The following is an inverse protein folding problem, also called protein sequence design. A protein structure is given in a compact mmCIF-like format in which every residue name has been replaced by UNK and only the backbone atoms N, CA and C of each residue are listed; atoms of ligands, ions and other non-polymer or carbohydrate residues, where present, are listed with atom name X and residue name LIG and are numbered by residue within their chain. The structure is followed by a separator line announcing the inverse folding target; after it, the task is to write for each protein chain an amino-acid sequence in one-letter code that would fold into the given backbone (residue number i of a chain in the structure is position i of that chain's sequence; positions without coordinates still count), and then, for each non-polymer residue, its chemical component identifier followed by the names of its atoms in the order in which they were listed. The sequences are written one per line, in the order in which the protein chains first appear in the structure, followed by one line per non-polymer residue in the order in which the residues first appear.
data_IF_618826160214
#
_entry.id   IF_618826160214
#
_cell.length_a   1.000
_cell.length_b   1.000
_cell.length_c   1.000
_cell.angle_alpha   90.00
_cell.angle_beta   90.00
_cell.angle_gamma   90.00
#
_symmetry.space_group_name_H-M   'P 1'
#
loop_
_entity.id
_entity.type
_entity.pdbx_description
1 polymer ?
#
# COMPACT_ATOMS: atom_id res chain seq x y z
N UNK A 1 38.26 8.90 25.35
CA UNK A 1 37.31 8.70 26.03
C UNK A 1 36.80 7.42 25.35
N UNK A 2 36.20 7.45 23.96
CA UNK A 2 35.85 6.38 23.33
C UNK A 2 36.66 5.05 23.27
N UNK A 3 38.11 5.20 23.34
CA UNK A 3 39.08 4.14 23.16
C UNK A 3 39.45 3.61 24.33
N UNK A 4 38.99 4.22 25.51
CA UNK A 4 38.30 3.37 26.96
C UNK A 4 37.43 2.41 27.22
N UNK A 5 36.07 3.08 26.53
CA UNK A 5 34.75 2.32 25.95
C UNK A 5 35.78 1.32 25.19
N UNK A 6 36.27 1.68 23.92
CA UNK A 6 36.80 0.54 22.99
C UNK A 6 37.30 -0.80 23.85
N UNK A 7 37.85 -0.38 24.72
CA UNK A 7 39.33 -1.36 25.34
C UNK A 7 37.78 -2.12 26.57
N UNK A 8 37.31 -1.59 27.17
CA UNK A 8 36.04 -2.29 27.69
C UNK A 8 35.40 -3.19 27.35
N UNK A 9 34.49 -2.40 26.27
CA UNK A 9 33.97 -3.46 24.53
C UNK A 9 34.83 -4.44 24.72
N UNK A 10 35.70 -4.65 24.05
CA UNK A 10 36.76 -5.52 23.36
C UNK A 10 37.09 -6.92 24.75
N UNK A 11 37.22 -6.25 25.84
CA UNK A 11 37.57 -7.34 27.45
C UNK A 11 35.75 -7.89 27.13
N UNK A 12 35.05 -7.09 27.48
CA UNK A 12 34.07 -7.89 28.38
C UNK A 12 32.64 -7.93 26.68
N UNK A 13 33.11 -7.58 26.15
CA UNK A 13 31.42 -7.72 24.96
C UNK A 13 30.90 -6.70 24.90
N UNK A 14 30.64 -6.31 25.63
CA UNK A 14 29.39 -5.36 26.16
C UNK A 14 30.09 -4.00 27.04
N UNK A 15 29.36 -2.64 26.97
CA UNK A 15 29.43 -1.34 27.64
C UNK A 15 28.02 -1.41 28.77
N UNK A 16 28.37 -0.82 29.86
CA UNK A 16 27.54 -0.12 30.62
C UNK A 16 27.29 0.99 30.43
N UNK A 17 25.11 1.41 30.84
CA UNK A 17 25.10 2.85 30.76
C UNK A 17 25.58 4.13 31.72
N UNK A 18 26.53 3.25 32.94
CA UNK A 18 26.85 3.61 33.68
C UNK A 18 28.81 3.91 33.36
N UNK A 19 29.24 3.17 32.58
CA UNK A 19 30.85 3.14 32.02
C UNK A 19 30.52 4.82 30.84
N UNK A 20 29.31 4.60 30.67
CA UNK A 20 29.71 6.04 29.77
C UNK A 20 29.31 7.14 30.23
N UNK A 21 28.39 7.33 31.48
CA UNK A 21 28.34 8.09 32.09
C UNK A 21 29.81 8.77 33.10
N UNK A 22 30.56 7.45 33.71
CA UNK A 22 31.88 7.62 34.33
C UNK A 22 32.63 8.58 33.69
N UNK A 23 32.69 8.26 32.52
CA UNK A 23 33.54 8.88 31.13
C UNK A 23 33.13 9.89 30.63
N UNK A 24 31.70 10.35 30.88
CA UNK A 24 31.00 11.86 31.02
C UNK A 24 31.31 12.87 32.15
N UNK A 25 32.04 12.22 33.01
CA UNK A 25 32.11 12.83 34.55
C UNK A 25 32.84 14.40 34.22
N UNK A 26 33.77 14.97 33.45
CA UNK A 26 34.21 15.97 33.03
C UNK A 26 33.55 16.84 32.08
N UNK A 27 32.06 16.58 31.38
CA UNK A 27 31.53 17.40 30.62
C UNK A 27 30.20 17.14 30.64
N UNK A 28 29.40 16.61 32.23
CA UNK A 28 28.55 16.19 32.51
C UNK A 28 26.94 16.62 32.36
N UNK A 29 26.79 17.36 31.72
CA UNK A 29 25.01 17.90 31.19
C UNK A 29 24.89 18.30 29.72
N UNK A 30 25.91 17.57 28.60
CA UNK A 30 25.99 18.04 27.20
C UNK A 30 25.17 16.56 26.45
N UNK A 31 23.66 16.62 26.50
CA UNK A 31 22.81 15.89 25.79
C UNK A 31 23.50 15.15 24.89
N UNK A 32 23.53 16.45 23.93
CA UNK A 32 23.58 16.13 22.43
C UNK A 32 25.72 15.48 22.59
N UNK A 33 26.11 15.56 23.32
CA UNK A 33 27.62 14.72 23.30
C UNK A 33 27.51 13.13 23.98
N UNK A 34 26.06 12.91 24.91
CA UNK A 34 25.61 11.30 24.78
C UNK A 34 25.15 10.69 23.57
N UNK A 35 24.49 11.55 22.89
CA UNK A 35 23.57 11.06 21.77
C UNK A 35 24.75 10.66 20.92
N UNK A 36 25.84 11.61 20.45
CA UNK A 36 26.90 11.38 19.60
C UNK A 36 28.03 10.26 19.87
N UNK A 37 28.09 9.86 21.41
CA UNK A 37 28.86 9.04 21.53
C UNK A 37 28.09 7.48 21.42
N UNK A 38 26.97 7.60 21.64
CA UNK A 38 25.69 6.29 21.11
C UNK A 38 25.51 6.13 20.03
N UNK A 39 25.50 6.86 19.41
CA UNK A 39 25.48 6.50 17.80
C UNK A 39 26.80 5.71 17.44
N UNK A 40 27.87 6.52 17.97
CA UNK A 40 29.01 6.23 17.57
C UNK A 40 29.31 4.81 17.76
N UNK A 41 29.11 4.38 19.24
CA UNK A 41 29.17 2.74 19.95
C UNK A 41 28.30 2.15 18.99
N UNK A 42 26.87 2.41 18.45
CA UNK A 42 26.19 1.65 17.68
C UNK A 42 26.67 1.16 16.62
N UNK A 43 27.35 2.55 15.89
CA UNK A 43 28.09 1.87 14.61
C UNK A 43 29.42 1.17 14.52
N UNK A 44 29.97 0.79 15.93
CA UNK A 44 30.92 0.15 15.87
C UNK A 44 30.43 -1.65 16.55
N UNK A 45 28.83 -1.40 16.54
CA UNK A 45 28.48 -2.77 16.92
C UNK A 45 28.28 -3.25 18.47
N UNK A 46 28.85 -2.18 19.60
CA UNK A 46 28.86 -2.51 20.78
C UNK A 46 27.59 -2.97 21.49
N UNK A 47 27.84 -3.94 22.25
CA UNK A 47 25.97 -3.89 23.01
C UNK A 47 25.89 -2.85 24.03
N UNK A 48 25.06 -2.15 24.27
CA UNK A 48 24.98 -1.55 25.49
C UNK A 48 23.85 -2.22 26.77
N UNK A 49 24.37 -2.82 27.90
CA UNK A 49 23.50 -3.15 29.04
C UNK A 49 23.42 -1.82 29.97
N UNK A 50 22.48 -2.55 30.71
CA UNK A 50 21.64 -1.67 31.84
C UNK A 50 22.44 -1.62 33.24
N UNK A 51 22.56 -3.27 33.39
CA UNK A 51 23.83 -3.63 34.71
C UNK A 51 24.46 -4.98 34.11
N UNK A 52 25.55 -4.52 35.08
CA UNK A 52 26.48 -5.71 34.43
C UNK A 52 26.22 -7.35 34.96
N UNK A 53 24.48 -7.38 35.92
CA UNK A 53 24.28 -8.31 36.13
C UNK A 53 23.07 -9.26 35.25
N UNK A 54 23.10 -8.26 34.20
CA UNK A 54 21.99 -8.92 32.49
C UNK A 54 22.50 -9.49 32.14
N UNK A 55 22.53 -11.10 32.08
CA UNK A 55 22.79 -12.44 31.25
C UNK A 55 22.55 -11.27 29.62
N UNK A 56 23.03 -10.92 29.24
CA UNK A 56 22.22 -10.33 27.98
C UNK A 56 22.60 -11.83 27.04
N UNK A 57 21.47 -11.59 26.28
CA UNK A 57 21.12 -12.75 24.97
C UNK A 57 22.35 -12.47 23.84
N UNK A 58 23.20 -13.52 24.44
CA UNK A 58 23.63 -14.14 23.45
C UNK A 58 22.18 -14.78 22.48
N UNK A 59 21.84 -14.27 21.33
CA UNK A 59 21.33 -14.51 20.14
C UNK A 59 21.97 -15.95 19.93
N UNK A 60 21.37 -16.93 20.62
CA UNK A 60 21.89 -18.43 20.34
C UNK A 60 20.64 -18.95 19.74
N UNK A 61 19.80 -19.68 18.93
CA UNK A 61 18.80 -19.88 18.29
C UNK A 61 17.93 -20.68 18.72
N UNK A 62 17.89 -20.92 20.76
CA UNK A 62 17.32 -21.94 21.21
C UNK A 62 16.69 -21.38 22.48
N UNK A 63 16.01 -20.53 22.05
CA UNK A 63 14.65 -19.85 22.98
C UNK A 63 13.94 -20.76 23.18
N UNK A 64 14.00 -21.93 24.23
CA UNK A 64 13.23 -22.30 24.83
C UNK A 64 11.34 -22.24 24.52
N UNK A 65 10.70 -23.70 24.48
CA UNK A 65 9.58 -23.21 24.29
C UNK A 65 9.35 -23.66 25.80
N UNK A 66 10.01 -23.05 26.71
CA UNK A 66 9.64 -23.15 28.35
C UNK A 66 9.25 -21.88 29.04
N UNK A 67 9.32 -20.81 28.03
CA UNK A 67 8.60 -19.70 28.64
C UNK A 67 7.38 -18.74 28.61
N UNK A 68 6.61 -19.78 28.01
CA UNK A 68 5.16 -19.63 27.76
C UNK A 68 4.03 -20.42 28.90
N UNK A 69 4.69 -20.74 29.52
CA UNK A 69 4.43 -21.27 30.80
C UNK A 69 4.74 -20.60 31.76
N UNK A 70 4.22 -19.11 31.90
CA UNK A 70 3.58 -18.59 33.10
C UNK A 70 2.20 -18.18 33.08
N UNK A 71 1.63 -18.79 33.99
CA UNK A 71 0.55 -18.81 34.10
C UNK A 71 -0.12 -17.97 35.03
N UNK A 72 0.51 -16.66 35.92
CA UNK A 72 0.78 -15.69 36.66
C UNK A 72 0.14 -14.23 36.35
N UNK A 73 0.45 -13.87 34.99
CA UNK A 73 -0.18 -12.78 34.15
C UNK A 73 -2.21 -13.02 34.52
N UNK A 74 -2.45 -12.50 35.79
CA UNK A 74 -3.80 -12.25 36.51
C UNK A 74 -4.91 -12.41 35.63
N UNK A 75 -5.62 -13.45 35.96
CA UNK A 75 -6.52 -14.05 35.25
C UNK A 75 -7.11 -12.63 34.32
N UNK A 76 -6.85 -13.32 33.18
CA UNK A 76 -6.92 -12.16 32.05
C UNK A 76 -9.08 -12.04 32.27
N UNK A 77 -9.94 -13.25 32.60
CA UNK A 77 -11.42 -13.95 32.75
C UNK A 77 -11.72 -12.82 34.35
N UNK A 78 -10.84 -12.37 35.18
CA UNK A 78 -11.10 -12.07 36.21
C UNK A 78 -11.64 -10.13 36.10
N UNK A 79 -11.47 -9.62 35.38
CA UNK A 79 -11.74 -8.38 34.89
C UNK A 79 -12.89 -8.13 34.86
N UNK A 80 -13.40 -6.74 36.02
CA UNK A 80 -15.08 -6.24 36.09
C UNK A 80 -15.80 -5.72 35.08
N UNK A 81 -16.75 -6.40 34.73
CA UNK A 81 -17.52 -6.02 33.20
C UNK A 81 -17.69 -4.24 33.28
N UNK A 82 -17.38 -3.61 34.40
CA UNK A 82 -17.34 -2.07 34.55
C UNK A 82 -16.09 -1.83 33.86
N UNK A 83 -15.28 -2.65 33.41
CA UNK A 83 -13.61 -1.61 32.73
C UNK A 83 -13.25 -2.01 31.42
N UNK A 84 -13.99 -1.04 30.74
CA UNK A 84 -13.65 -1.09 29.33
C UNK A 84 -12.27 -1.05 29.03
N UNK A 85 -11.20 -0.82 29.73
CA UNK A 85 -9.75 -1.14 29.30
C UNK A 85 -9.82 -2.65 29.35
N UNK A 86 -9.84 -3.23 30.75
CA UNK A 86 -9.42 -4.97 30.52
C UNK A 86 -10.54 -5.75 30.11
N UNK A 87 -11.64 -4.50 29.51
CA UNK A 87 -12.64 -5.44 28.65
C UNK A 87 -11.84 -5.69 26.87
N UNK A 88 -11.17 -4.75 26.70
CA UNK A 88 -10.41 -4.52 25.42
C UNK A 88 -9.56 -5.30 25.40
N UNK A 89 -8.01 -5.78 26.62
CA UNK A 89 -7.49 -6.45 26.61
C UNK A 89 -7.80 -7.75 26.47
N UNK A 90 -9.09 -8.46 27.14
CA UNK A 90 -9.20 -9.86 27.40
C UNK A 90 -9.92 -9.84 25.29
N UNK A 91 -10.34 -9.08 24.91
CA UNK A 91 -10.85 -9.13 23.63
C UNK A 91 -9.57 -9.42 23.00
N UNK A 92 -8.71 -8.61 23.17
CA UNK A 92 -7.08 -8.47 22.05
C UNK A 92 -6.35 -10.44 22.55
N UNK A 93 -6.47 -10.39 23.99
CA UNK A 93 -5.60 -11.83 24.41
C UNK A 93 -6.22 -12.59 23.59
N UNK A 94 -7.74 -12.89 23.42
CA UNK A 94 -8.51 -14.18 22.64
C UNK A 94 -7.60 -14.37 21.06
N UNK A 95 -7.18 -13.98 21.06
CA UNK A 95 -6.68 -14.15 19.62
C UNK A 95 -5.12 -14.49 19.70
N UNK A 96 -4.49 -15.03 19.19
CA UNK A 96 -3.14 -15.55 19.16
C UNK A 96 -2.08 -14.41 18.20
N UNK A 97 -0.86 -14.39 18.56
CA UNK A 97 -0.28 -13.55 17.90
C UNK A 97 0.24 -14.25 16.11
N UNK A 98 0.17 -13.41 15.41
CA UNK A 98 0.38 -14.12 13.81
C UNK A 98 1.90 -14.62 14.07
N UNK A 99 2.62 -15.41 13.47
CA UNK A 99 4.09 -16.28 12.72
C UNK A 99 4.00 -15.41 11.47
N UNK A 100 5.78 -15.21 11.14
CA UNK A 100 6.01 -14.42 10.37
C UNK A 100 5.35 -15.53 8.79
N UNK A 101 5.03 -16.57 8.85
CA UNK A 101 4.61 -17.61 7.80
C UNK A 101 3.28 -16.38 7.44
N UNK A 102 2.41 -16.60 8.64
CA UNK A 102 0.94 -16.65 8.62
C UNK A 102 0.94 -14.51 8.23
N UNK A 103 1.93 -14.00 8.63
CA UNK A 103 2.02 -12.27 7.96
C UNK A 103 2.06 -12.13 6.36
N UNK A 104 3.74 -13.16 6.51
CA UNK A 104 3.50 -13.49 4.89
C UNK A 104 2.40 -13.96 4.03
N UNK A 105 1.73 -14.93 4.30
CA UNK A 105 0.71 -15.34 3.61
C UNK A 105 -0.33 -13.97 3.92
N UNK A 106 -1.22 -13.67 5.04
CA UNK A 106 -1.66 -12.54 4.64
C UNK A 106 -1.55 -11.39 3.91
N UNK A 107 0.57 -11.17 3.70
CA UNK A 107 0.52 -9.74 3.10
C UNK A 107 0.24 -10.78 1.11
N UNK A 108 0.41 -11.67 1.18
CA UNK A 108 0.03 -12.28 -0.38
C UNK A 108 -1.27 -12.02 -0.84
N UNK A 109 -2.33 -12.49 0.17
CA UNK A 109 -3.59 -12.15 -0.03
C UNK A 109 -4.09 -10.95 0.08
N UNK A 110 -3.78 -10.13 0.73
CA UNK A 110 -3.87 -9.05 0.58
C UNK A 110 -3.64 -8.25 -1.28
N UNK A 111 -2.17 -8.27 -1.52
CA UNK A 111 -1.21 -7.90 -2.84
C UNK A 111 -2.32 -8.82 -4.07
N UNK A 112 -2.56 -10.18 -4.01
CA UNK A 112 -3.79 -10.99 -4.97
C UNK A 112 -4.88 -9.79 -5.10
N UNK A 113 -5.61 -9.85 -4.16
CA UNK A 113 -7.07 -8.80 -3.64
C UNK A 113 -6.76 -7.58 -4.46
N UNK A 114 -5.46 -6.69 -4.54
CA UNK A 114 -5.36 -5.75 -5.04
C UNK A 114 -5.25 -5.41 -6.11
N UNK A 115 -4.13 -6.42 -7.03
CA UNK A 115 -4.52 -6.96 -8.36
C UNK A 115 -5.59 -7.45 -8.79
N UNK A 116 -6.44 -7.94 -8.51
CA UNK A 116 -7.91 -8.38 -8.69
C UNK A 116 -8.64 -6.94 -8.67
N UNK A 117 -8.90 -6.70 -8.19
CA UNK A 117 -9.33 -5.05 -8.01
C UNK A 117 -8.85 -4.27 -9.40
N UNK A 118 -7.71 -3.99 -9.45
CA UNK A 118 -6.74 -3.41 -10.40
C UNK A 118 -7.49 -3.46 -12.05
N UNK A 119 -7.20 -5.06 -12.05
CA UNK A 119 -7.59 -5.78 -13.04
C UNK A 119 -9.21 -5.03 -13.63
N UNK A 120 -10.10 -5.61 -12.52
CA UNK A 120 -11.59 -5.47 -12.63
C UNK A 120 -11.91 -3.63 -13.24
N UNK A 121 -11.31 -2.58 -12.31
CA UNK A 121 -10.99 -1.60 -12.80
C UNK A 121 -10.90 -1.28 -14.38
N UNK A 122 -9.68 -1.95 -14.76
CA UNK A 122 -9.21 -1.81 -15.88
C UNK A 122 -10.11 -2.06 -16.74
N UNK A 123 -10.60 -3.23 -16.88
CA UNK A 123 -11.84 -3.98 -17.50
C UNK A 123 -13.02 -3.51 -17.69
N UNK A 124 -13.39 -2.80 -16.48
CA UNK A 124 -14.88 -1.95 -16.32
C UNK A 124 -14.62 -0.89 -17.41
N UNK A 125 -13.07 -0.12 -17.82
CA UNK A 125 -13.31 1.01 -18.09
C UNK A 125 -12.51 0.65 -19.58
N UNK A 126 -12.39 0.02 -20.02
CA UNK A 126 -12.38 -0.87 -21.29
C UNK A 126 -13.92 -0.79 -22.16
N UNK A 127 -14.49 -1.81 -21.05
CA UNK A 127 -16.12 -2.07 -21.42
C UNK A 127 -16.57 -1.04 -22.09
N UNK A 128 -16.64 0.38 -21.09
CA UNK A 128 -17.06 1.40 -21.37
C UNK A 128 -16.17 2.32 -22.47
N UNK A 129 -15.37 2.32 -22.87
CA UNK A 129 -14.87 2.44 -24.53
C UNK A 129 -15.15 1.54 -25.32
N UNK A 130 -15.67 0.33 -25.15
CA UNK A 130 -16.41 -0.35 -26.02
C UNK A 130 -18.21 0.27 -26.20
N UNK A 131 -18.38 0.37 -25.27
CA UNK A 131 -20.08 0.97 -25.50
C UNK A 131 -19.85 2.31 -25.70
N UNK A 132 -19.34 3.22 -25.81
CA UNK A 132 -18.88 4.48 -26.19
C UNK A 132 -18.83 4.54 -27.87
N UNK A 133 -17.86 3.37 -28.32
CA UNK A 133 -17.58 3.15 -30.10
C UNK A 133 -19.16 2.50 -30.77
N UNK A 134 -19.59 1.69 -29.70
CA UNK A 134 -20.42 1.32 -30.54
C UNK A 134 -21.94 2.31 -30.57
N UNK A 135 -21.85 2.99 -29.85
CA UNK A 135 -22.66 3.78 -29.55
C UNK A 135 -22.67 5.56 -30.77
N UNK A 136 -21.00 5.32 -31.04
CA UNK A 136 -20.70 6.40 -31.80
C UNK A 136 -20.99 5.64 -33.32
N UNK A 137 -20.56 4.42 -33.56
CA UNK A 137 -20.91 3.49 -34.84
C UNK A 137 -22.40 4.05 -35.41
N UNK A 138 -23.35 3.46 -34.35
CA UNK A 138 -24.82 3.67 -34.64
C UNK A 138 -24.92 4.94 -35.20
N UNK A 139 -24.56 6.05 -34.42
CA UNK A 139 -25.03 7.88 -35.07
C UNK A 139 -24.01 7.53 -36.24
N UNK A 140 -23.07 7.08 -36.36
CA UNK A 140 -22.07 7.00 -38.04
C UNK A 140 -23.06 6.85 -38.89
N UNK A 141 -23.71 5.32 -38.58
CA UNK A 141 -24.31 4.53 -39.43
C UNK A 141 -25.96 5.27 -39.74
N UNK A 142 -26.58 6.04 -38.79
CA UNK A 142 -28.04 6.96 -38.73
C UNK A 142 -27.56 7.84 -39.60
N UNK A 143 -26.75 8.40 -39.52
CA UNK A 143 -26.06 9.74 -40.13
C UNK A 143 -26.11 9.16 -41.66
N UNK A 144 -25.05 8.43 -42.31
CA UNK A 144 -25.05 7.80 -43.66
C UNK A 144 -26.25 7.60 -44.24
N UNK A 145 -27.35 6.89 -43.92
CA UNK A 145 -28.41 6.86 -44.06
C UNK A 145 -29.04 7.93 -44.31
N UNK A 146 -29.29 8.85 -43.42
CA UNK A 146 -29.42 10.37 -43.74
C UNK A 146 -28.93 10.81 -44.89
N UNK A 147 -27.54 10.90 -45.21
CA UNK A 147 -27.09 11.51 -46.15
C UNK A 147 -27.47 11.08 -47.35
N UNK A 148 -27.02 9.43 -47.84
CA UNK A 148 -27.69 8.57 -48.77
C UNK A 148 -28.80 9.17 -49.45
N UNK A 149 -30.60 9.24 -48.43
CA UNK A 149 -30.95 9.32 -48.91
C UNK A 149 -31.72 11.12 -49.34
N UNK A 150 -30.63 11.79 -48.52
CA UNK A 150 -30.83 13.39 -49.67
C UNK A 150 -29.85 13.25 -50.76
N UNK A 151 -28.79 12.58 -50.44
CA UNK A 151 -27.96 11.94 -52.01
C UNK A 151 -29.34 11.79 -53.33
N UNK A 152 -29.94 10.54 -52.90
CA UNK A 152 -31.01 10.14 -53.93
C UNK A 152 -32.02 11.13 -54.25
N UNK A 153 -32.57 11.82 -53.25
CA UNK A 153 -33.32 13.06 -53.34
C UNK A 153 -32.94 14.03 -54.29
N UNK A 154 -31.89 14.62 -54.39
CA UNK A 154 -31.24 15.52 -54.74
C UNK A 154 -31.11 14.98 -56.17
N UNK A 155 -30.44 13.90 -56.25
CA UNK A 155 -30.48 13.04 -57.77
C UNK A 155 -32.24 13.16 -58.89
N UNK A 156 -32.93 12.71 -58.06
CA UNK A 156 -34.07 13.00 -58.44
C UNK A 156 -35.02 14.03 -58.70
N UNK A 157 -34.84 15.00 -57.47
CA UNK A 157 -34.94 16.59 -58.33
C UNK A 157 -34.65 16.90 -59.85
N UNK A 158 -33.39 16.52 -59.63
CA UNK A 158 -32.42 17.03 -60.63
C UNK A 158 -32.88 16.32 -61.88
N UNK A 159 -33.16 15.24 -61.93
CA UNK A 159 -34.08 14.44 -62.84
C UNK A 159 -35.08 14.84 -63.64
N UNK A 160 -35.67 15.07 -62.50
CA UNK A 160 -37.27 16.07 -63.15
C UNK A 160 -37.21 16.96 -63.65
N UNK A 161 -36.53 17.90 -63.20
CA UNK A 161 -36.06 19.22 -63.64
C UNK A 161 -35.67 19.26 -65.30
N UNK A 162 -34.45 18.36 -65.47
CA UNK A 162 -33.73 17.90 -66.26
C UNK A 162 -35.21 17.60 -67.67
N UNK A 163 -36.22 16.46 -67.30
CA UNK A 163 -37.35 16.54 -68.01
C UNK A 163 -38.21 17.25 -68.37
N UNK A 164 -38.24 18.55 -67.36
CA UNK A 164 -39.35 19.69 -67.62
C UNK A 164 -38.95 20.55 -68.21
N UNK A 165 -37.57 20.60 -68.17
CA UNK A 165 -36.53 21.39 -69.69
C UNK A 165 -36.69 20.88 -70.90
N UNK A 166 -37.13 20.06 -70.74
CA UNK A 166 -36.87 18.88 -72.47
C UNK A 166 -38.42 19.02 -72.40
N UNK A 167 -39.68 18.87 -71.77
CA UNK A 167 -40.68 19.03 -72.28
C UNK A 167 -41.53 20.63 -72.54
N UNK A 168 -40.45 21.57 -71.70
CA UNK A 168 -40.41 23.03 -72.41
C UNK A 168 -39.98 23.43 -73.38
N UNK A 169 -38.80 22.91 -73.88
CA UNK A 169 -38.61 22.40 -75.03
C UNK A 169 -39.07 22.22 -75.96
N UNK A 170 -39.80 21.06 -76.03
CA UNK A 170 -40.60 20.37 -76.93
C UNK A 170 -41.84 21.10 -77.26
N UNK A 171 -42.65 21.76 -75.90
CA UNK A 171 -43.56 22.29 -76.42
C UNK A 171 -43.40 24.03 -77.30
N UNK A 172 -42.41 24.93 -77.03
CA UNK A 172 -41.93 25.59 -77.93
C UNK A 172 -41.76 25.27 -79.46
N UNK A 173 -41.53 24.20 -79.86
CA UNK A 173 -41.43 23.39 -81.36
C UNK A 173 -43.05 23.08 -81.49
N UNK A 174 -44.09 23.26 -80.80
CA UNK A 174 -45.33 22.31 -81.22
C UNK A 174 -46.31 23.53 -81.03
N UNK A 175 -45.88 25.02 -80.75
CA UNK A 175 -46.56 26.19 -80.35
C UNK A 175 -45.92 26.81 -81.66
#
# INVERSE_FOLDING_TARGET
MIQELMNRADQRGFVTLEDVLELLEGDGDDVAAIEALLDELDDLGIELRQDEDDPGIELDEDFDREALRDPDIGDINAVSPDDPVGLYFRQMAQEPLLTADDEISLAKRIEIGRMAFELEDNLNHLLGHIHRLNTLLNQIHLLHHHTEFRQEFITVCADILAIRRVFDEVRKIVE
#
